data_IF_701530828884
#
_entry.id   IF_701530828884
#
_cell.length_a   1.000
_cell.length_b   1.000
_cell.length_c   1.000
_cell.angle_alpha   90.00
_cell.angle_beta   90.00
_cell.angle_gamma   90.00
#
_symmetry.space_group_name_H-M   'P 1'
#
loop_
_entity.id
_entity.type
_entity.pdbx_description
1 polymer ?
#
# COMPACT_ATOMS: atom_id res chain seq x y z
N UNK A 1 2.56 -14.74 -8.08
CA UNK A 1 1.51 -15.02 -8.15
C UNK A 1 1.21 -14.43 -6.65
N UNK A 2 -0.04 -13.75 -6.72
CA UNK A 2 -0.53 -13.49 -5.36
C UNK A 2 -0.82 -13.93 -4.52
N UNK A 3 -1.09 -15.48 -4.06
CA UNK A 3 -1.18 -16.48 -3.64
C UNK A 3 0.29 -16.70 -2.68
N UNK A 4 0.83 -16.47 -2.84
CA UNK A 4 2.46 -16.01 -1.79
C UNK A 4 2.20 -14.66 -0.52
N UNK A 5 1.44 -13.78 -0.98
CA UNK A 5 0.80 -12.68 -0.14
C UNK A 5 0.40 -12.97 0.99
N UNK A 6 0.83 -12.27 2.49
CA UNK A 6 -0.36 -12.95 3.30
C UNK A 6 -0.70 -11.73 4.01
N UNK A 7 -2.39 -12.07 4.38
CA UNK A 7 -2.97 -10.54 5.09
C UNK A 7 -2.12 -10.99 6.74
N UNK A 8 -2.35 -9.83 7.62
CA UNK A 8 -2.01 -9.71 8.73
C UNK A 8 -3.14 -9.31 9.70
N UNK A 9 -2.76 -10.26 10.87
CA UNK A 9 -4.27 -9.84 11.71
C UNK A 9 -3.69 -8.43 12.41
N UNK A 10 -4.78 -8.60 13.08
CA UNK A 10 -4.38 -7.13 14.36
C UNK A 10 -2.84 -7.31 15.01
N UNK A 11 -2.81 -8.38 15.55
CA UNK A 11 -1.14 -8.91 16.48
C UNK A 11 -0.07 -8.83 15.99
N UNK A 12 -0.12 -9.33 14.70
CA UNK A 12 1.01 -9.34 14.07
C UNK A 12 0.86 -8.10 12.96
N UNK A 13 0.40 -7.43 12.75
CA UNK A 13 -0.03 -6.32 11.73
C UNK A 13 0.62 -4.78 12.86
N UNK A 14 0.69 -5.12 14.33
CA UNK A 14 1.02 -4.01 15.35
C UNK A 14 2.70 -4.56 15.28
N UNK A 15 2.60 -5.83 15.25
CA UNK A 15 4.46 -5.85 15.16
C UNK A 15 5.28 -5.71 14.14
N UNK A 16 4.18 -6.16 13.03
CA UNK A 16 5.84 -5.77 11.52
C UNK A 16 5.74 -4.23 11.39
N UNK A 17 4.60 -3.35 11.96
CA UNK A 17 4.23 -2.10 11.58
C UNK A 17 5.02 -0.78 12.70
N UNK A 18 5.13 -1.87 13.94
CA UNK A 18 5.98 -0.91 14.82
C UNK A 18 6.98 -0.29 14.43
N UNK A 19 7.82 -1.28 13.10
CA UNK A 19 9.33 -0.58 12.83
C UNK A 19 8.96 0.16 11.49
N UNK A 20 7.66 0.61 10.84
CA UNK A 20 7.20 1.29 9.88
C UNK A 20 7.66 2.61 9.67
N UNK A 21 9.08 2.38 8.39
CA UNK A 21 10.03 3.67 8.44
C UNK A 21 9.55 4.57 7.36
N UNK A 22 8.24 4.34 6.75
CA UNK A 22 7.82 5.29 6.08
C UNK A 22 6.56 6.06 6.27
N UNK A 23 5.57 5.42 7.68
CA UNK A 23 4.87 5.71 8.08
C UNK A 23 4.85 5.74 10.01
N UNK A 24 5.84 6.21 10.92
CA UNK A 24 6.21 5.16 11.90
C UNK A 24 5.15 5.56 12.74
N UNK A 25 4.61 7.09 12.56
CA UNK A 25 3.73 7.73 13.61
C UNK A 25 2.45 7.68 13.78
N UNK A 26 1.49 6.68 12.81
CA UNK A 26 0.59 6.44 12.77
C UNK A 26 0.01 5.39 14.16
N UNK A 27 -1.46 5.70 14.66
CA UNK A 27 -1.80 5.08 15.32
C UNK A 27 -1.84 3.69 15.07
N UNK A 28 -1.22 2.76 16.38
CA UNK A 28 -0.90 1.10 16.57
C UNK A 28 -2.09 0.70 16.26
N UNK A 29 -2.99 0.97 16.61
CA UNK A 29 -4.37 -0.22 16.08
C UNK A 29 -5.10 0.39 14.97
N UNK A 30 -4.50 1.32 14.02
CA UNK A 30 -5.59 1.90 13.06
C UNK A 30 -5.49 0.91 11.89
N UNK A 31 -4.06 0.36 11.38
CA UNK A 31 -3.81 -0.16 10.70
C UNK A 31 -4.87 -1.55 9.97
N UNK A 32 -5.29 -2.44 10.86
CA UNK A 32 -6.43 -3.42 10.43
C UNK A 32 -7.60 -3.02 10.88
N UNK A 33 -8.75 -3.04 10.35
CA UNK A 33 -9.93 -3.00 10.05
C UNK A 33 -10.68 -3.97 9.29
N UNK A 34 -11.24 -4.78 9.31
CA UNK A 34 -11.98 -5.88 8.33
C UNK A 34 -12.44 -4.65 7.16
N UNK A 35 -12.36 -5.22 5.91
CA UNK A 35 -12.98 -4.34 4.40
C UNK A 35 -12.64 -2.96 4.26
N UNK A 36 -11.98 -2.12 5.66
CA UNK A 36 -11.50 -0.85 5.34
C UNK A 36 -9.92 -0.48 5.73
N UNK A 37 -9.11 -1.10 6.50
CA UNK A 37 -7.68 -1.07 6.62
C UNK A 37 -6.97 -2.79 6.65
N UNK A 38 -5.83 -2.69 5.76
CA UNK A 38 -5.30 -4.49 5.69
C UNK A 38 -3.71 -4.24 5.60
N UNK A 39 -2.64 -4.75 6.39
CA UNK A 39 -1.96 -5.13 6.11
C UNK A 39 -1.26 -6.58 5.66
N UNK A 40 -0.35 -6.18 4.25
CA UNK A 40 -0.43 -7.31 3.79
C UNK A 40 1.26 -7.93 3.54
N UNK A 41 2.07 -8.53 3.82
CA UNK A 41 3.61 -9.14 3.89
C UNK A 41 3.79 -10.08 3.01
N UNK A 42 5.03 -10.43 2.79
CA UNK A 42 5.74 -11.74 2.00
C UNK A 42 6.62 -11.92 3.32
N UNK A 43 7.05 -13.28 3.21
CA UNK A 43 7.83 -13.75 3.72
C UNK A 43 8.70 -15.19 3.08
N UNK A 44 10.08 -15.24 3.56
CA UNK A 44 10.81 -16.40 2.83
C UNK A 44 11.13 -17.11 4.05
N UNK A 45 10.76 -18.40 4.78
CA UNK A 45 10.96 -19.28 5.42
C UNK A 45 10.35 -18.41 7.22
N UNK A 46 11.38 -17.79 7.71
CA UNK A 46 10.66 -16.85 9.06
C UNK A 46 11.03 -15.66 8.45
N UNK A 47 11.87 -15.05 7.69
CA UNK A 47 11.91 -13.49 7.51
C UNK A 47 11.28 -12.87 6.39
N UNK A 48 10.40 -12.15 7.50
CA UNK A 48 9.58 -11.03 6.25
C UNK A 48 10.86 -10.17 5.31
N UNK A 49 10.28 -10.37 4.64
CA UNK A 49 10.64 -9.58 2.99
C UNK A 49 10.66 -8.09 2.43
N UNK A 50 8.96 -8.27 2.86
CA UNK A 50 8.46 -6.68 2.47
C UNK A 50 7.14 -6.86 3.24
N UNK A 51 6.32 -5.51 3.20
CA UNK A 51 5.40 -4.78 4.25
C UNK A 51 4.59 -4.34 3.05
N UNK A 52 3.26 -4.24 3.05
CA UNK A 52 2.37 -3.35 2.60
C UNK A 52 1.35 -2.59 2.98
N UNK A 53 0.70 -1.76 3.44
CA UNK A 53 0.03 -0.49 4.12
C UNK A 53 -0.90 -1.27 3.31
N UNK A 54 -2.38 -0.94 3.47
CA UNK A 54 -3.48 -0.35 2.29
C UNK A 54 -4.83 -0.27 3.41
N UNK A 55 -5.73 1.04 2.81
CA UNK A 55 -6.60 1.68 3.36
C UNK A 55 -7.55 2.25 2.44
N UNK A 56 -8.63 1.45 2.01
CA UNK A 56 -9.99 1.71 1.08
C UNK A 56 -10.40 2.44 1.67
N UNK A 57 -10.65 3.70 1.09
CA UNK A 57 -10.97 4.91 1.45
C UNK A 57 -12.39 6.04 0.34
N UNK A 58 -13.19 6.87 0.91
CA UNK A 58 -13.97 7.74 0.64
C UNK A 58 -13.02 8.66 -0.58
N UNK A 59 -11.86 9.08 -0.34
CA UNK A 59 -11.47 10.09 -1.36
C UNK A 59 -9.30 9.94 -1.38
N UNK A 60 -8.93 10.88 -1.74
CA UNK A 60 -7.49 10.39 -1.79
C UNK A 60 -6.87 11.42 -0.72
N UNK A 61 -6.50 10.76 0.04
CA UNK A 61 -5.27 11.49 1.09
C UNK A 61 -4.15 12.48 0.52
N UNK A 62 -3.74 13.24 1.10
CA UNK A 62 -2.68 13.91 0.54
C UNK A 62 -1.41 14.36 1.56
N UNK A 63 -2.48 13.99 2.84
CA UNK A 63 -1.08 14.11 4.24
C UNK A 63 -1.92 12.99 4.87
N UNK A 64 -1.25 12.89 6.44
CA UNK A 64 -2.01 11.81 7.34
C UNK A 64 -3.14 11.98 7.97
N UNK A 65 -3.49 13.74 8.06
CA UNK A 65 -4.59 13.72 8.38
C UNK A 65 -5.78 13.22 7.67
N UNK A 66 -5.53 13.61 6.48
CA UNK A 66 -6.79 12.77 5.86
C UNK A 66 -6.80 11.17 5.52
N UNK A 67 -5.44 10.65 5.58
CA UNK A 67 -5.47 9.99 5.69
C UNK A 67 -6.17 8.76 6.66
N UNK A 68 -5.76 9.56 7.96
CA UNK A 68 -6.68 9.37 9.43
C UNK A 68 -8.00 9.21 9.58
N UNK A 69 -8.66 10.19 8.72
CA UNK A 69 -10.08 10.75 8.66
C UNK A 69 -10.79 10.47 7.87
N UNK A 70 -10.38 10.32 6.63
CA UNK A 70 -11.41 9.70 5.97
C UNK A 70 -12.29 8.25 5.85
N UNK A 71 -13.56 8.11 5.37
CA UNK A 71 -13.77 7.42 5.56
C UNK A 71 -14.04 6.03 4.77
N UNK A 72 -14.40 5.01 4.86
CA UNK A 72 -14.58 3.61 4.18
C UNK A 72 -14.87 4.08 2.48
N UNK A 73 -13.99 3.70 1.72
CA UNK A 73 -14.94 3.79 -0.11
C UNK A 73 -13.79 2.61 -0.78
N UNK A 74 -14.36 3.20 -2.20
CA UNK A 74 -13.56 2.26 -2.85
C UNK A 74 -12.53 2.70 -3.72
N UNK A 75 -11.48 3.73 -3.42
CA UNK A 75 -10.29 3.84 -3.21
C UNK A 75 -9.14 3.67 -2.46
N UNK A 76 -8.55 2.52 -3.16
CA UNK A 76 -7.58 1.80 -2.44
C UNK A 76 -6.19 2.76 -1.87
N UNK A 77 -5.77 2.49 -0.94
CA UNK A 77 -4.41 3.38 -0.81
C UNK A 77 -3.22 2.81 0.18
N UNK A 78 -2.43 2.92 -1.14
CA UNK A 78 -1.19 2.38 -0.65
C UNK A 78 -0.56 3.46 -0.14
N UNK A 79 -0.14 3.34 1.73
CA UNK A 79 0.33 4.47 1.99
C UNK A 79 1.93 4.09 3.04
N UNK A 80 2.10 3.21 3.16
CA UNK A 80 3.35 2.44 3.26
C UNK A 80 3.85 1.11 2.75
N UNK A 81 5.18 1.40 2.18
CA UNK A 81 5.45 0.06 1.81
C UNK A 81 6.85 0.25 2.39
N UNK A 82 7.68 -1.18 2.48
CA UNK A 82 9.04 -1.20 2.65
C UNK A 82 9.19 -2.59 2.34
N UNK A 83 10.87 -3.12 2.45
CA UNK A 83 11.24 -4.15 1.85
C UNK A 83 12.72 -4.28 2.55
N UNK A 84 12.94 -5.25 2.90
CA UNK A 84 14.16 -6.08 3.32
C UNK A 84 14.99 -6.87 2.63
N UNK A 85 14.45 -7.54 1.65
CA UNK A 85 14.49 -7.42 0.69
C UNK A 85 14.96 -7.32 -1.00
N UNK A 86 16.02 -7.17 -1.65
CA UNK A 86 15.83 -6.95 -3.17
C UNK A 86 14.64 -7.70 -3.71
N UNK A 87 14.16 -6.54 -4.61
CA UNK A 87 13.05 -6.91 -5.55
C UNK A 87 11.81 -7.04 -4.95
N UNK A 88 11.46 -7.50 -3.37
CA UNK A 88 10.48 -7.80 -2.71
C UNK A 88 9.39 -6.28 -2.71
N UNK A 89 9.52 -5.24 -2.18
CA UNK A 89 8.92 -3.99 -2.29
C UNK A 89 7.93 -4.28 -3.97
N UNK A 90 8.56 -4.59 -4.92
CA UNK A 90 8.23 -4.38 -6.41
C UNK A 90 6.87 -5.54 -6.47
N UNK A 91 7.79 -6.42 -6.13
CA UNK A 91 6.43 -7.87 -5.98
C UNK A 91 5.46 -7.52 -5.20
N UNK A 92 5.57 -6.80 -3.67
CA UNK A 92 3.99 -7.30 -3.11
C UNK A 92 3.19 -6.22 -3.44
N UNK A 93 3.53 -4.81 -4.13
CA UNK A 93 3.06 -3.78 -4.96
C UNK A 93 2.13 -4.74 -5.91
N UNK A 94 2.78 -5.26 -7.09
CA UNK A 94 1.98 -5.98 -8.24
C UNK A 94 1.34 -6.84 -7.52
N UNK A 95 2.17 -8.04 -6.77
CA UNK A 95 1.17 -9.03 -6.55
C UNK A 95 -0.55 -8.47 -5.56
N UNK A 96 -0.09 -8.01 -4.41
CA UNK A 96 -1.72 -6.97 -4.23
C UNK A 96 -2.50 -6.38 -4.85
N UNK A 97 -1.83 -5.27 -6.08
CA UNK A 97 -2.72 -5.04 -7.02
C UNK A 97 -3.45 -5.99 -7.64
N UNK A 98 -2.83 -7.46 -7.76
CA UNK A 98 -4.10 -8.57 -8.43
C UNK A 98 -4.53 -8.98 -7.64
N UNK A 99 -4.07 -9.02 -6.19
CA UNK A 99 -5.18 -9.12 -5.50
C UNK A 99 -6.37 -8.66 -5.51
N UNK A 100 -6.16 -7.35 -5.20
CA UNK A 100 -7.09 -6.38 -4.68
C UNK A 100 -8.14 -6.30 -6.00
N UNK A 101 -7.74 -6.57 -7.22
CA UNK A 101 -8.62 -6.43 -8.38
C UNK A 101 -9.43 -7.12 -8.39
N UNK A 102 -9.23 -8.48 -7.55
CA UNK A 102 -9.78 -9.49 -7.89
C UNK A 102 -11.16 -9.51 -6.87
N UNK A 103 -10.46 -8.60 -5.86
CA UNK A 103 -11.23 -8.46 -4.69
C UNK A 103 -12.78 -7.34 -5.02
N UNK A 104 -12.11 -6.58 -5.06
CA UNK A 104 -12.60 -5.21 -5.79
C UNK A 104 -12.64 -4.42 -6.86
N UNK A 105 -13.22 -4.74 -8.03
CA UNK A 105 -12.74 -4.77 -9.57
C UNK A 105 -12.89 -3.38 -10.18
N UNK A 106 -14.02 -2.58 -8.89
CA UNK A 106 -14.21 -1.06 -9.66
C UNK A 106 -13.15 -0.18 -8.72
N UNK A 107 -12.36 -0.40 -8.00
CA UNK A 107 -11.73 0.28 -7.03
C UNK A 107 -10.55 1.19 -7.95
N UNK A 108 -10.41 2.11 -7.34
CA UNK A 108 -9.02 2.98 -7.66
C UNK A 108 -8.04 2.82 -7.04
N UNK A 109 -7.06 2.64 -7.28
CA UNK A 109 -5.64 2.26 -6.67
C UNK A 109 -4.23 3.59 -6.87
N UNK A 110 -4.36 4.02 -5.65
CA UNK A 110 -3.28 4.74 -5.62
C UNK A 110 -2.72 5.33 -4.55
N UNK A 111 -1.32 5.90 -4.46
CA UNK A 111 -0.97 5.94 -3.22
C UNK A 111 -0.74 7.05 -2.57
N UNK A 112 -0.37 7.13 -1.31
CA UNK A 112 0.07 8.09 -0.30
C UNK A 112 2.08 7.94 -0.14
N UNK A 113 2.07 8.61 -1.04
CA UNK A 113 4.11 8.00 -0.75
C UNK A 113 4.50 9.23 -0.14
N UNK A 114 5.96 9.28 0.12
CA UNK A 114 6.91 10.29 0.74
C UNK A 114 6.98 11.56 -0.21
N UNK A 115 7.39 12.40 0.14
CA UNK A 115 8.00 13.44 -1.77
C UNK A 115 9.38 12.85 -1.46
N UNK A 116 9.87 12.17 -2.09
CA UNK A 116 11.46 11.56 -2.47
C UNK A 116 11.63 11.11 -3.85
N UNK A 117 12.35 11.29 -4.22
CA UNK A 117 13.17 11.12 -5.13
C UNK A 117 12.73 9.49 -5.40
N UNK A 118 13.24 8.76 -4.35
CA UNK A 118 13.38 7.16 -4.52
C UNK A 118 11.81 7.19 -4.46
N UNK A 119 10.86 7.39 -3.99
CA UNK A 119 9.57 7.00 -3.85
C UNK A 119 9.11 7.39 -5.43
N UNK A 120 9.32 8.74 -6.13
CA UNK A 120 8.84 8.65 -7.32
C UNK A 120 9.52 7.46 -8.18
N UNK A 121 10.85 7.16 -8.43
CA UNK A 121 11.78 6.32 -8.78
C UNK A 121 10.58 5.16 -8.93
N UNK A 122 10.27 4.43 -7.53
CA UNK A 122 9.98 3.67 -7.69
C UNK A 122 8.43 3.25 -8.21
N UNK A 123 7.36 3.98 -7.62
CA UNK A 123 6.51 3.88 -8.52
C UNK A 123 6.42 3.96 -9.88
N UNK A 124 6.94 5.19 -10.36
CA UNK A 124 6.69 5.32 -12.01
C UNK A 124 7.68 3.94 -12.25
N UNK A 125 8.44 3.32 -12.15
CA UNK A 125 8.82 2.68 -12.49
C UNK A 125 8.32 0.81 -12.63
N UNK A 126 7.42 0.99 -11.73
CA UNK A 126 6.14 -0.35 -11.42
C UNK A 126 5.43 0.03 -12.12
N UNK A 127 5.07 1.31 -13.14
CA UNK A 127 4.45 1.30 -13.84
C UNK A 127 2.77 2.18 -13.63
N UNK A 128 3.37 2.98 -11.98
CA UNK A 128 2.61 4.14 -11.66
C UNK A 128 2.51 5.52 -12.34
N UNK A 129 1.40 6.40 -12.46
CA UNK A 129 1.93 7.78 -13.33
C UNK A 129 1.77 8.61 -11.95
N UNK A 130 2.50 9.75 -11.57
CA UNK A 130 1.75 10.96 -11.09
C UNK A 130 0.41 11.25 -11.37
N UNK A 131 -0.10 11.36 -10.23
CA UNK A 131 -1.35 11.72 -10.36
C UNK A 131 -1.67 13.42 -9.53
N UNK A 132 -1.10 13.42 -8.44
CA UNK A 132 -0.95 15.16 -7.75
C UNK A 132 0.40 15.47 -6.96
N UNK A 133 0.95 16.20 -7.13
CA UNK A 133 2.00 16.17 -6.06
C UNK A 133 1.59 17.69 -4.88
N UNK A 134 1.46 17.50 -3.91
CA UNK A 134 1.41 17.92 -2.47
C UNK A 134 2.35 18.52 -1.49
N UNK A 135 2.26 19.02 -0.99
CA UNK A 135 3.10 19.89 -0.19
C UNK A 135 4.55 18.64 0.56
N UNK A 136 3.52 17.64 0.89
CA UNK A 136 4.43 16.48 1.86
C UNK A 136 4.30 15.75 1.08
N UNK A 137 3.59 15.10 0.07
CA UNK A 137 3.32 13.82 -0.51
C UNK A 137 3.28 13.69 -1.94
N UNK A 138 3.46 12.57 -2.72
CA UNK A 138 2.91 12.29 -4.00
C UNK A 138 1.60 11.30 -3.47
N UNK A 139 0.62 11.90 -4.96
CA UNK A 139 -0.04 10.67 -5.28
C UNK A 139 0.27 9.90 -6.32
N UNK A 140 0.67 8.69 -6.64
CA UNK A 140 0.88 8.15 -7.80
C UNK A 140 -0.77 7.25 -7.62
N UNK A 141 -0.73 7.05 -9.49
CA UNK A 141 -2.04 6.17 -9.55
C UNK A 141 -1.76 4.69 -10.36
N UNK A 142 -1.92 3.43 -9.95
CA UNK A 142 -2.01 2.24 -10.71
C UNK A 142 -3.08 2.55 -11.72
N UNK A 143 -3.05 2.70 -12.39
CA UNK A 143 -4.04 2.01 -13.65
C UNK A 143 -4.25 0.80 -14.61
N UNK A 144 -4.71 -0.38 -13.58
CA UNK A 144 -4.15 -2.00 -14.11
C UNK A 144 -4.78 -2.25 -15.51
N UNK A 145 -4.04 -2.25 -16.47
CA UNK A 145 -4.68 -2.32 -18.10
C UNK A 145 -3.99 -3.80 -17.87
N UNK A 146 -5.76 -4.62 -18.25
CA UNK A 146 -5.48 -6.19 -18.71
C UNK A 146 -5.28 -6.24 -20.02
N UNK A 147 -3.99 -6.93 -20.23
CA UNK A 147 -3.64 -6.80 -21.62
C UNK A 147 -4.44 -8.67 -21.85
N UNK A 148 -5.14 -8.32 -23.20
CA UNK A 148 -6.12 -9.76 -23.10
C UNK A 148 -5.27 -9.60 -24.72
N UNK A 149 -4.73 -10.85 -24.64
CA UNK A 149 -4.50 -10.69 -25.71
C UNK A 149 -4.92 -12.58 -26.62
#
# INVERSE_FOLDING_TARGET
MWNDIEKAGVELADELCKHDPVRPNLPQHWRVVPNWREVFYLKTNHMIDSVLCVAHLDGIPINEDELLSFGNGNISVFYSVWSNKKGSGRKIVLDTLDLLKSQHSNNRYVTMSPKTEMAMKFHTDNGAKLLQENPLTYNFEYTIIFEYE
#
